data_IF_892820481200
#
_entry.id   IF_892820481200
#
_cell.length_a   1.000
_cell.length_b   1.000
_cell.length_c   1.000
_cell.angle_alpha   90.00
_cell.angle_beta   90.00
_cell.angle_gamma   90.00
#
_symmetry.space_group_name_H-M   'P 1'
#
loop_
_entity.id
_entity.type
_entity.pdbx_description
1 polymer ?
#
# COMPACT_ATOMS: atom_id res chain seq x y z
N UNK A 1 -23.96 -2.05 -7.48
CA UNK A 1 -22.40 -2.10 -7.47
C UNK A 1 -21.76 -1.21 -6.38
N UNK A 2 -20.71 -2.20 -5.70
CA UNK A 2 -20.44 -1.82 -4.35
C UNK A 2 -19.21 -0.96 -5.14
N UNK A 3 -18.65 0.61 -4.37
CA UNK A 3 -17.43 0.80 -5.12
C UNK A 3 -16.57 0.42 -4.63
N UNK A 4 -15.45 1.03 -5.36
CA UNK A 4 -13.90 0.37 -4.68
C UNK A 4 -13.03 1.73 -4.65
N UNK A 5 -12.41 0.98 -3.65
CA UNK A 5 -11.31 2.31 -3.16
C UNK A 5 -10.24 1.68 -2.88
N UNK A 6 -8.86 2.22 -3.91
CA UNK A 6 -8.07 1.74 -3.81
C UNK A 6 -7.13 2.41 -2.81
N UNK A 7 -6.62 2.12 -1.43
CA UNK A 7 -5.10 3.11 -1.45
C UNK A 7 -4.52 2.69 -1.51
N UNK A 8 -2.82 3.22 -2.31
CA UNK A 8 -1.43 3.38 -2.19
C UNK A 8 -0.94 3.75 -0.81
N UNK A 9 0.28 3.39 -0.56
CA UNK A 9 0.51 2.84 0.61
C UNK A 9 2.51 2.69 0.18
N UNK A 10 3.17 3.75 0.29
CA UNK A 10 4.48 3.09 0.22
C UNK A 10 5.94 3.43 1.88
N UNK A 11 4.86 3.33 2.67
CA UNK A 11 5.58 3.50 4.26
C UNK A 11 4.72 3.00 5.08
N UNK A 12 5.28 2.19 6.46
CA UNK A 12 4.29 1.88 7.63
C UNK A 12 4.49 2.75 7.95
N UNK A 13 4.30 4.05 7.99
CA UNK A 13 4.08 5.80 8.67
C UNK A 13 2.48 6.06 7.87
N UNK A 14 2.76 6.36 6.69
CA UNK A 14 1.55 6.01 6.14
C UNK A 14 0.34 4.81 5.68
N UNK A 15 0.86 4.06 5.88
CA UNK A 15 0.00 3.10 6.44
C UNK A 15 -0.95 3.03 7.76
N UNK A 16 -0.08 3.19 8.60
CA UNK A 16 -0.76 3.42 10.17
C UNK A 16 -1.73 4.85 10.30
N UNK A 17 -1.60 6.13 8.82
CA UNK A 17 -2.72 6.45 9.03
C UNK A 17 -3.86 6.31 8.44
N UNK A 18 -3.54 5.77 6.56
CA UNK A 18 -4.88 5.07 6.31
C UNK A 18 -5.54 3.93 6.83
N UNK A 19 -4.85 2.43 7.63
CA UNK A 19 -5.71 1.75 8.03
C UNK A 19 -7.21 2.03 8.73
N UNK A 20 -7.02 3.06 9.49
CA UNK A 20 -8.24 3.07 10.25
C UNK A 20 -9.29 3.75 8.97
N UNK A 21 -8.67 4.50 8.06
CA UNK A 21 -9.68 5.07 7.00
C UNK A 21 -9.74 3.95 6.29
N UNK A 22 -9.41 2.99 5.75
CA UNK A 22 -9.95 1.48 5.30
C UNK A 22 -10.74 0.80 5.98
N UNK A 23 -10.41 0.79 6.66
CA UNK A 23 -11.38 -0.27 8.11
C UNK A 23 -12.96 0.64 7.64
N UNK A 24 -12.90 1.46 8.01
CA UNK A 24 -13.94 2.40 8.01
C UNK A 24 -15.01 2.59 6.73
N UNK A 25 -13.89 2.63 5.39
CA UNK A 25 -14.49 2.18 3.88
C UNK A 25 -14.82 0.85 4.27
N UNK A 26 -14.43 -0.26 4.19
CA UNK A 26 -15.27 -1.33 4.03
C UNK A 26 -15.94 -2.06 5.23
N UNK A 27 -16.20 -1.11 6.62
CA UNK A 27 -17.38 -1.56 7.06
C UNK A 27 -18.16 -0.65 6.77
N UNK A 28 -18.24 0.48 5.18
CA UNK A 28 -19.44 1.33 4.80
C UNK A 28 -19.65 0.40 3.70
N UNK A 29 -18.89 -0.77 3.00
CA UNK A 29 -19.85 -1.81 2.35
C UNK A 29 -18.85 -1.31 0.83
N UNK A 30 -17.83 -1.02 1.15
CA UNK A 30 -16.83 -0.65 0.01
C UNK A 30 -15.92 -1.49 -0.34
N UNK A 31 -15.78 -2.08 -1.66
CA UNK A 31 -14.79 -3.23 -1.99
C UNK A 31 -12.92 -2.36 -1.78
N UNK A 32 -12.22 -2.94 -0.85
CA UNK A 32 -11.22 -2.06 -0.30
C UNK A 32 -9.67 -2.38 -0.71
N UNK A 33 -8.70 -2.17 -1.24
CA UNK A 33 -7.79 -2.45 -1.42
C UNK A 33 -6.57 -2.02 -1.26
N UNK A 34 -5.04 -2.27 -1.19
CA UNK A 34 -4.09 -1.57 -0.86
C UNK A 34 -2.87 -1.93 -2.22
N UNK A 35 -2.54 -0.45 -2.50
CA UNK A 35 -1.20 -0.89 -3.93
C UNK A 35 -0.22 -0.46 -2.88
N UNK A 36 0.75 -1.67 -2.50
CA UNK A 36 1.92 -1.79 -1.51
C UNK A 36 3.29 -1.66 -2.34
N UNK A 37 3.70 -0.08 -2.03
CA UNK A 37 4.71 -0.13 -2.93
C UNK A 37 5.76 0.32 -1.70
N UNK A 38 7.00 0.66 -2.45
CA UNK A 38 8.65 1.59 -1.67
C UNK A 38 8.95 0.81 0.02
N UNK A 39 9.38 1.45 0.98
CA UNK A 39 9.73 0.78 2.22
C UNK A 39 9.06 -0.09 2.38
N UNK A 40 8.04 -1.02 2.49
CA UNK A 40 7.31 -1.80 2.67
C UNK A 40 8.12 -3.46 1.88
N UNK A 41 8.61 -2.63 0.84
CA UNK A 41 8.89 -3.53 -0.06
C UNK A 41 10.69 -4.11 0.11
N UNK A 42 11.56 -3.24 1.63
CA UNK A 42 13.10 -3.42 1.91
C UNK A 42 13.06 -4.69 3.13
N UNK A 43 13.50 -5.12 3.05
CA UNK A 43 14.07 -6.05 4.63
C UNK A 43 14.71 -5.10 5.51
N UNK A 44 15.49 -4.33 5.09
CA UNK A 44 16.23 -3.01 6.09
C UNK A 44 15.28 -2.66 7.16
N UNK A 45 13.95 -2.46 6.86
CA UNK A 45 12.99 -1.74 7.57
C UNK A 45 11.69 -2.87 7.87
N UNK A 46 12.19 -3.87 7.69
CA UNK A 46 11.44 -4.79 8.15
C UNK A 46 10.30 -5.59 7.48
N UNK A 47 10.25 -5.50 6.10
CA UNK A 47 9.44 -6.08 5.35
C UNK A 47 7.79 -5.67 5.74
N UNK A 48 7.38 -4.54 6.04
CA UNK A 48 6.52 -4.12 6.78
C UNK A 48 5.43 -4.03 5.59
N UNK A 49 5.23 -4.59 4.55
CA UNK A 49 4.31 -5.22 3.85
C UNK A 49 3.26 -6.08 4.51
N UNK A 50 4.01 -7.26 5.41
CA UNK A 50 3.18 -8.01 6.19
C UNK A 50 2.16 -7.80 7.07
N UNK A 51 2.90 -6.25 7.54
CA UNK A 51 1.47 -5.39 8.40
C UNK A 51 0.06 -5.57 7.78
N UNK A 52 0.57 -5.02 6.33
CA UNK A 52 -0.58 -4.43 5.31
C UNK A 52 -1.45 -5.97 5.48
N UNK A 53 -0.77 -7.15 4.54
CA UNK A 53 -1.23 -8.52 4.25
C UNK A 53 -1.86 -9.17 5.68
N UNK A 54 -1.50 -8.57 7.12
CA UNK A 54 -2.34 -9.26 8.13
C UNK A 54 -3.68 -8.57 8.63
N UNK A 55 -4.16 -7.25 7.87
CA UNK A 55 -5.10 -6.60 7.43
C UNK A 55 -6.44 -7.68 6.93
N UNK A 56 -7.69 -7.84 7.54
CA UNK A 56 -8.65 -8.79 7.10
C UNK A 56 -10.10 -7.70 6.13
N UNK A 57 -10.44 -8.40 5.19
CA UNK A 57 -11.31 -7.70 4.40
C UNK A 57 -10.61 -7.13 3.61
N UNK A 58 -9.81 -6.61 3.45
CA UNK A 58 -9.08 -5.99 2.06
C UNK A 58 -7.93 -6.98 1.12
N UNK A 59 -7.78 -6.80 0.09
CA UNK A 59 -7.59 -7.01 -1.12
C UNK A 59 -5.36 -6.43 -1.07
N UNK A 60 -5.05 -7.23 -0.98
CA UNK A 60 -3.54 -6.74 -1.10
C UNK A 60 -2.50 -6.43 -2.75
N UNK A 61 -2.24 -6.08 -3.31
CA UNK A 61 -1.00 -5.90 -4.43
C UNK A 61 0.15 -5.25 -3.62
N UNK A 62 1.19 -5.94 -4.11
CA UNK A 62 2.62 -5.68 -4.14
C UNK A 62 3.07 -5.32 -5.08
N UNK A 63 4.00 -4.28 -5.28
CA UNK A 63 4.72 -4.14 -6.13
C UNK A 63 6.12 -3.78 -5.88
N UNK A 64 7.03 -4.13 -6.36
CA UNK A 64 8.58 -3.85 -5.90
C UNK A 64 8.91 -3.13 -6.96
N UNK A 65 8.60 -1.56 -6.43
CA UNK A 65 9.23 -0.10 -7.29
C UNK A 65 10.80 0.24 -6.56
N UNK A 66 10.91 0.02 -5.42
CA UNK A 66 12.42 0.60 -4.90
C UNK A 66 13.24 -0.50 -4.31
N UNK A 67 14.70 -0.09 -4.48
CA UNK A 67 16.01 -0.53 -4.35
C UNK A 67 16.50 0.31 -3.41
N UNK A 68 17.87 -0.33 -2.42
CA UNK A 68 18.37 0.91 -1.33
C UNK A 68 19.12 1.56 -2.15
N UNK A 69 18.98 2.84 -2.06
CA UNK A 69 19.54 3.94 -2.91
C UNK A 69 19.05 4.79 -4.37
N UNK A 70 17.85 4.04 -4.55
CA UNK A 70 16.70 4.48 -5.87
C UNK A 70 16.49 5.73 -5.08
N UNK A 71 16.48 6.99 -6.23
CA UNK A 71 15.87 8.30 -5.59
C UNK A 71 14.46 8.26 -5.76
N UNK A 72 14.10 9.37 -5.41
CA UNK A 72 12.50 9.25 -4.65
C UNK A 72 11.66 9.65 -5.77
N UNK A 73 12.32 9.98 -6.85
CA UNK A 73 11.81 10.49 -7.91
C UNK A 73 11.22 9.35 -9.05
N UNK A 74 12.24 8.85 -8.91
CA UNK A 74 12.11 7.14 -9.70
C UNK A 74 11.45 6.20 -9.05
N UNK A 75 11.47 6.40 -7.89
CA UNK A 75 10.20 5.14 -7.25
C UNK A 75 8.86 5.70 -7.07
N UNK A 76 8.36 7.19 -7.06
CA UNK A 76 7.21 7.67 -7.51
C UNK A 76 6.90 7.68 -9.16
N UNK A 77 8.05 7.69 -9.92
CA UNK A 77 7.48 7.71 -10.88
C UNK A 77 7.36 5.72 -11.75
N UNK A 78 7.89 4.71 -10.77
CA UNK A 78 7.42 3.48 -10.43
C UNK A 78 6.19 3.23 -10.40
N UNK A 79 5.78 3.75 -9.41
CA UNK A 79 4.61 3.95 -8.56
C UNK A 79 3.20 4.28 -9.95
N UNK A 80 3.75 5.04 -10.69
CA UNK A 80 2.68 5.98 -11.50
C UNK A 80 2.82 5.11 -12.69
N UNK A 81 3.56 4.38 -13.17
CA UNK A 81 3.28 3.91 -14.10
C UNK A 81 2.55 1.89 -14.38
N UNK A 82 2.96 1.62 -12.95
CA UNK A 82 2.56 0.18 -12.84
C UNK A 82 1.26 0.82 -12.36
N UNK A 83 0.56 1.30 -11.44
CA UNK A 83 -0.87 2.07 -10.85
C UNK A 83 -1.61 2.57 -11.72
N UNK A 84 -1.31 3.06 -12.81
CA UNK A 84 -2.30 4.16 -13.85
C UNK A 84 -2.30 3.63 -14.61
#
# INVERSE_FOLDING_TARGET
MSKSIVFVTGTRADFGKLAPLAVAARDQGFAVSFFVTGMHMLEQYGLTKIEVKRMEGVEVHEFLNQRAGDPQDMILAKTVIAFS
#
